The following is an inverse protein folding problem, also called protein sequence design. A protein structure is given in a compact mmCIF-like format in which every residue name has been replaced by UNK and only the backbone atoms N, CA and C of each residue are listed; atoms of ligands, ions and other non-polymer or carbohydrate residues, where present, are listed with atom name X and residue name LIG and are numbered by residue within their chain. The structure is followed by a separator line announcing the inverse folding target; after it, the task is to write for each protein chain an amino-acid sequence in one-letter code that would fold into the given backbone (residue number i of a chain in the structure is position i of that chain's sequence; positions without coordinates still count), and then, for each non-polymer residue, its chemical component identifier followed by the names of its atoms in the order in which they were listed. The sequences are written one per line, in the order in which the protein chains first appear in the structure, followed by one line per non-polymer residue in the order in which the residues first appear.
data_IF_741412026984
#
_entry.id   IF_741412026984
#
_cell.length_a   1.000
_cell.length_b   1.000
_cell.length_c   1.000
_cell.angle_alpha   90.00
_cell.angle_beta   90.00
_cell.angle_gamma   90.00
#
_symmetry.space_group_name_H-M   'P 1'
#
loop_
_entity.id
_entity.type
_entity.pdbx_description
1 polymer ?
#
# COMPACT_ATOMS: atom_id res chain seq x y z
N UNK A 1 18.00 0.74 -0.10
CA UNK A 1 16.69 1.18 0.52
C UNK A 1 15.89 2.18 -0.32
N UNK A 2 14.64 1.49 -0.77
CA UNK A 2 13.83 2.54 -1.23
C UNK A 2 13.76 3.79 -0.44
N UNK A 3 13.96 5.16 -1.45
CA UNK A 3 12.88 6.30 -1.23
C UNK A 3 11.53 6.08 -1.18
N UNK A 4 11.04 6.34 0.01
CA UNK A 4 9.48 6.89 0.54
C UNK A 4 9.11 8.41 0.25
N UNK A 5 8.40 8.53 -1.04
CA UNK A 5 7.99 9.57 -1.65
C UNK A 5 6.02 9.49 -1.31
N UNK A 6 5.54 10.47 -0.41
CA UNK A 6 4.03 10.79 -0.05
C UNK A 6 3.63 11.99 -1.13
N UNK A 7 2.62 11.71 -1.75
CA UNK A 7 1.44 12.29 -3.12
C UNK A 7 0.71 12.68 -2.14
N UNK A 8 0.69 13.73 -1.22
CA UNK A 8 -0.95 14.11 -0.53
C UNK A 8 -1.69 15.56 -0.92
N UNK A 9 -2.98 15.43 -0.54
CA UNK A 9 -3.63 16.53 -0.88
C UNK A 9 -5.40 16.25 -0.85
N UNK A 10 -5.85 17.06 -1.18
CA UNK A 10 -7.27 16.82 -1.04
C UNK A 10 -8.01 15.72 -2.11
N UNK A 11 -9.41 15.67 -1.75
CA UNK A 11 -9.86 14.83 -2.98
C UNK A 11 -10.06 15.30 -3.80
N UNK A 12 -9.59 14.66 -5.21
CA UNK A 12 -10.14 15.26 -6.32
C UNK A 12 -8.30 16.37 -6.74
N UNK A 13 -7.63 16.07 -5.65
CA UNK A 13 -6.54 17.22 -6.34
C UNK A 13 -5.36 16.89 -7.53
N UNK A 14 -5.88 15.54 -8.02
CA UNK A 14 -4.85 14.96 -8.95
C UNK A 14 -4.07 14.33 -8.80
N UNK A 15 -3.73 13.82 -7.20
CA UNK A 15 -3.19 12.89 -6.78
C UNK A 15 -2.52 11.45 -7.43
N UNK A 16 -3.64 11.02 -7.78
CA UNK A 16 -3.48 9.76 -8.75
C UNK A 16 -2.90 10.17 -10.10
N UNK A 17 -3.27 10.57 -11.21
CA UNK A 17 -2.39 11.10 -11.98
C UNK A 17 -1.07 11.89 -12.23
N UNK A 18 -1.01 12.44 -10.81
CA UNK A 18 0.33 12.72 -10.48
C UNK A 18 1.75 11.52 -10.48
N UNK A 19 1.17 10.65 -9.56
CA UNK A 19 1.53 9.29 -9.29
C UNK A 19 2.03 8.21 -10.20
N UNK A 20 0.22 8.43 -11.11
CA UNK A 20 0.89 7.30 -12.47
C UNK A 20 1.56 8.32 -13.82
N UNK A 21 1.74 9.73 -13.60
CA UNK A 21 2.73 9.90 -14.87
C UNK A 21 4.40 10.14 -14.11
N UNK A 22 4.22 10.36 -12.77
CA UNK A 22 5.87 10.26 -12.15
C UNK A 22 6.04 8.37 -12.31
N UNK A 23 4.99 7.63 -12.43
CA UNK A 23 5.11 6.03 -12.37
C UNK A 23 5.92 5.95 -13.88
N UNK A 24 5.07 6.42 -14.96
CA UNK A 24 5.42 5.83 -16.43
C UNK A 24 6.79 6.66 -16.50
N UNK A 25 6.99 8.22 -16.37
CA UNK A 25 8.69 8.87 -16.36
C UNK A 25 9.39 8.08 -15.44
N UNK A 26 9.46 7.36 -14.39
CA UNK A 26 10.79 6.88 -13.75
C UNK A 26 11.12 5.19 -14.43
N UNK A 27 9.71 4.71 -14.84
CA UNK A 27 10.16 3.41 -14.95
C UNK A 27 10.42 3.02 -16.54
N UNK A 28 10.32 4.32 -17.74
CA UNK A 28 11.29 4.31 -18.73
C UNK A 28 12.34 4.47 -18.48
N UNK A 29 13.20 5.25 -17.41
CA UNK A 29 14.44 4.95 -17.17
C UNK A 29 14.39 4.04 -16.18
N UNK A 30 14.13 2.80 -16.12
CA UNK A 30 14.57 1.53 -15.75
C UNK A 30 14.37 1.55 -14.03
N UNK A 31 13.90 2.60 -13.33
CA UNK A 31 13.50 2.48 -11.90
C UNK A 31 12.31 1.52 -11.33
N UNK A 32 12.85 0.98 -10.23
CA UNK A 32 11.86 -0.16 -9.82
C UNK A 32 10.65 0.39 -9.18
N UNK A 33 9.50 0.96 -9.45
CA UNK A 33 8.77 1.78 -8.80
C UNK A 33 7.44 0.85 -7.88
N UNK A 34 7.00 1.07 -7.19
CA UNK A 34 5.94 0.73 -6.15
C UNK A 34 4.91 1.76 -5.59
N UNK A 35 3.68 1.07 -5.38
CA UNK A 35 2.65 2.27 -5.13
C UNK A 35 1.57 2.21 -3.44
N UNK A 36 1.96 2.55 -2.53
CA UNK A 36 0.83 2.46 -1.73
C UNK A 36 -0.22 3.21 -1.93
N UNK A 37 -1.18 3.15 -1.61
CA UNK A 37 -2.64 4.07 -1.41
C UNK A 37 -3.79 3.75 -0.44
N UNK A 38 -3.60 4.86 0.67
CA UNK A 38 -4.29 5.19 1.55
C UNK A 38 -5.77 5.45 1.79
N UNK A 39 -6.44 4.74 2.06
CA UNK A 39 -8.02 5.15 2.29
C UNK A 39 -8.90 6.11 3.68
N UNK A 40 -9.26 7.28 3.46
CA UNK A 40 -10.13 7.42 4.51
C UNK A 40 -11.56 7.05 5.18
N UNK A 41 -11.73 5.91 3.78
CA UNK A 41 -12.69 4.98 4.08
C UNK A 41 -12.36 4.07 5.22
N UNK A 42 -13.40 3.46 5.96
CA UNK A 42 -12.60 2.42 7.05
C UNK A 42 -12.84 1.11 6.11
N UNK A 43 -14.31 1.03 5.57
CA UNK A 43 -14.42 -0.55 5.07
C UNK A 43 -14.08 -0.40 3.54
N UNK A 44 -13.38 -0.45 2.90
CA UNK A 44 -13.09 -0.74 1.30
C UNK A 44 -13.32 -2.93 1.08
N UNK A 45 -14.25 -3.10 0.53
CA UNK A 45 -13.96 -4.48 0.38
C UNK A 45 -13.26 -4.02 -1.21
N UNK A 46 -12.26 -5.51 -0.76
CA UNK A 46 -11.31 -5.87 -2.01
C UNK A 46 -11.44 -7.86 -2.13
N UNK A 47 -12.22 -7.95 -1.16
CA UNK A 47 -12.87 -9.28 -1.99
C UNK A 47 -14.24 -9.50 -1.48
N UNK A 48 -14.78 -10.65 -1.71
CA UNK A 48 -16.11 -11.03 -2.01
C UNK A 48 -16.64 -11.20 -0.51
N UNK A 49 -17.47 -11.05 0.13
CA UNK A 49 -18.42 -11.30 1.38
C UNK A 49 -18.87 -12.97 1.25
N UNK A 50 -18.51 -13.42 2.45
CA UNK A 50 -18.84 -15.06 2.54
C UNK A 50 -18.22 -16.20 1.77
N UNK A 51 -17.05 -15.69 0.63
CA UNK A 51 -16.52 -16.57 -0.04
C UNK A 51 -15.31 -17.13 0.77
N UNK A 52 -14.73 -17.77 0.44
CA UNK A 52 -13.62 -18.76 1.36
C UNK A 52 -12.53 -17.78 1.79
N UNK A 53 -11.42 -16.77 0.57
CA UNK A 53 -10.80 -15.79 1.14
C UNK A 53 -11.42 -15.07 2.20
N UNK A 54 -12.73 -14.36 2.39
CA UNK A 54 -13.67 -13.74 3.58
C UNK A 54 -13.42 -14.70 4.74
N UNK A 55 -14.08 -15.42 4.53
CA UNK A 55 -14.22 -16.27 5.84
C UNK A 55 -13.11 -16.35 6.82
N UNK A 56 -11.60 -16.65 5.84
CA UNK A 56 -10.52 -17.01 6.59
C UNK A 56 -10.29 -15.78 7.26
N UNK A 57 -10.13 -14.08 6.60
CA UNK A 57 -9.91 -12.89 6.83
C UNK A 57 -10.67 -12.98 8.50
N UNK A 58 -12.35 -12.86 8.17
CA UNK A 58 -12.89 -12.74 9.37
C UNK A 58 -12.98 -14.18 10.43
N UNK A 59 -12.11 -15.09 10.23
CA UNK A 59 -11.71 -15.76 11.08
C UNK A 59 -10.36 -15.03 12.01
N UNK A 60 -9.82 -13.83 11.59
CA UNK A 60 -9.01 -13.45 12.32
C UNK A 60 -7.57 -13.89 11.97
N UNK A 61 -7.27 -14.53 10.97
CA UNK A 61 -5.79 -15.40 10.39
C UNK A 61 -5.32 -13.99 10.10
N UNK A 62 -3.79 -14.33 10.92
CA UNK A 62 -2.45 -12.91 10.71
C UNK A 62 -2.05 -12.64 8.87
N UNK A 63 -2.24 -13.51 8.31
CA UNK A 63 -2.04 -13.20 6.63
C UNK A 63 -2.97 -14.16 6.24
N UNK A 64 -3.29 -13.43 5.29
CA UNK A 64 -4.65 -14.37 4.20
C UNK A 64 -3.58 -14.16 2.42
N UNK A 65 -3.25 -15.15 1.80
CA UNK A 65 -2.78 -14.75 0.62
C UNK A 65 -4.02 -15.50 -0.28
N UNK A 66 -4.70 -14.63 -1.78
CA UNK A 66 -5.08 -15.07 -2.84
C UNK A 66 -3.75 -15.31 -4.21
N UNK A 67 -3.91 -16.39 -4.79
CA UNK A 67 -2.66 -16.73 -5.82
C UNK A 67 -3.65 -16.84 -6.76
N UNK A 68 -3.45 -16.05 -7.79
CA UNK A 68 -3.98 -16.52 -8.88
C UNK A 68 -3.00 -16.21 -10.07
N UNK A 69 -3.15 -16.50 -11.42
CA UNK A 69 -2.41 -16.84 -12.47
C UNK A 69 -1.39 -15.57 -12.73
N UNK A 70 -2.22 -14.54 -12.86
CA UNK A 70 -1.33 -12.74 -12.68
C UNK A 70 -1.69 -11.88 -11.80
N UNK A 71 -2.03 -12.69 -10.89
CA UNK A 71 -2.24 -11.55 -9.59
C UNK A 71 -2.19 -11.66 -8.13
N UNK A 72 -1.27 -11.51 -7.02
CA UNK A 72 -1.55 -12.18 -5.77
C UNK A 72 -2.32 -10.63 -4.87
N UNK A 73 -2.89 -11.37 -4.42
CA UNK A 73 -3.08 -10.20 -3.58
C UNK A 73 -2.98 -11.11 -1.86
N UNK A 74 -2.56 -9.77 -1.11
CA UNK A 74 -2.15 -10.15 0.81
C UNK A 74 -3.23 -9.71 1.21
N UNK A 75 -4.02 -10.06 2.50
CA UNK A 75 -4.80 -9.63 3.22
C UNK A 75 -4.07 -9.68 4.52
N UNK A 76 -3.22 -8.88 5.41
CA UNK A 76 -2.82 -9.17 6.64
C UNK A 76 -3.39 -7.95 7.59
N UNK A 77 -3.92 -9.09 8.72
CA UNK A 77 -4.52 -8.54 10.24
C UNK A 77 -3.59 -7.84 11.07
N UNK A 78 -3.67 -6.34 11.01
CA UNK A 78 -2.34 -5.58 11.87
C UNK A 78 -2.67 -6.00 13.36
N UNK A 79 -3.59 -6.02 14.20
CA UNK A 79 -3.15 -6.24 15.51
C UNK A 79 -2.72 -7.90 15.31
N UNK A 80 -2.59 -8.60 14.30
CA UNK A 80 -2.26 -9.76 14.83
C UNK A 80 -0.59 -9.83 14.65
N UNK A 81 -0.55 -9.15 13.52
CA UNK A 81 1.08 -9.28 13.42
C UNK A 81 1.71 -7.76 14.14
N UNK A 82 1.53 -7.48 15.19
CA UNK A 82 2.10 -6.36 15.67
C UNK A 82 1.62 -4.70 15.55
N UNK A 83 0.89 -4.46 14.34
CA UNK A 83 0.78 -3.32 13.95
C UNK A 83 -0.22 -2.30 14.75
N UNK A 84 0.36 -1.53 15.52
CA UNK A 84 -0.41 -0.38 16.33
C UNK A 84 -0.25 1.36 15.55
N UNK A 85 0.67 1.66 14.64
CA UNK A 85 1.02 2.63 14.31
C UNK A 85 1.17 2.68 13.16
N UNK A 86 1.52 4.42 12.42
CA UNK A 86 1.82 4.00 10.59
C UNK A 86 3.17 4.52 10.84
N UNK A 87 3.84 4.51 12.20
CA UNK A 87 5.41 4.09 12.24
C UNK A 87 5.73 2.09 11.97
N UNK A 88 4.99 1.88 12.63
CA UNK A 88 4.99 -0.13 12.54
C UNK A 88 4.58 -0.38 11.20
N UNK A 89 3.82 0.16 10.50
CA UNK A 89 3.30 0.05 9.12
C UNK A 89 4.74 0.85 8.04
N UNK A 90 5.24 1.89 8.12
CA UNK A 90 6.37 2.06 7.70
C UNK A 90 7.56 0.84 7.42
N UNK A 91 7.46 0.42 9.00
CA UNK A 91 9.03 -1.01 9.08
C UNK A 91 8.30 -2.69 8.14
N UNK A 92 7.22 -2.35 8.21
CA UNK A 92 6.70 -3.42 7.08
C UNK A 92 6.46 -2.98 5.72
N UNK A 93 6.18 -1.95 5.14
CA UNK A 93 6.83 -1.32 3.94
C UNK A 93 7.74 -1.81 3.40
N UNK A 94 8.61 -0.86 4.33
CA UNK A 94 10.37 -1.05 3.91
C UNK A 94 10.81 -2.26 3.61
N UNK A 95 9.94 -3.39 4.34
CA UNK A 95 10.30 -5.07 4.50
C UNK A 95 9.90 -5.42 2.89
N UNK A 96 8.34 -5.31 2.85
CA UNK A 96 8.10 -5.59 1.32
C UNK A 96 8.25 -5.17 0.10
N UNK A 97 8.96 -3.69 0.31
CA UNK A 97 9.07 -3.16 -0.93
C UNK A 97 10.57 -2.60 -0.86
N UNK A 98 11.66 -3.59 -0.08
CA UNK A 98 13.41 -3.53 -0.32
C UNK A 98 13.44 -3.71 -1.57
N UNK A 99 13.13 -4.17 -2.40
CA UNK A 99 13.91 -4.97 -3.77
C UNK A 99 13.79 -3.29 -4.55
N UNK A 100 12.93 -2.56 -4.34
CA UNK A 100 11.85 -1.17 -4.96
C UNK A 100 13.18 -0.11 -5.08
N UNK A 101 13.27 1.01 -5.86
CA UNK A 101 13.84 1.78 -6.16
C UNK A 101 13.51 3.51 -5.47
N UNK A 102 11.88 3.33 -5.52
CA UNK A 102 11.08 4.60 -5.36
C UNK A 102 9.50 3.63 -4.59
N UNK A 103 8.98 3.93 -3.60
CA UNK A 103 7.62 3.43 -3.37
C UNK A 103 6.64 4.84 -3.11
N UNK A 104 5.66 5.13 -4.31
CA UNK A 104 5.07 6.28 -3.79
C UNK A 104 4.11 5.83 -2.93
N UNK A 105 3.85 6.67 -1.81
CA UNK A 105 2.61 7.03 -0.83
C UNK A 105 1.54 7.87 -1.23
N UNK A 106 0.17 7.17 -1.85
CA UNK A 106 -0.55 8.28 -2.21
C UNK A 106 -1.69 8.21 -0.86
N UNK A 107 -1.90 9.66 -0.75
CA UNK A 107 -2.52 10.33 0.82
C UNK A 107 -1.12 9.74 1.85
N UNK A 108 -1.50 9.26 2.71
CA UNK A 108 -0.55 9.29 4.17
C UNK A 108 -0.24 10.82 4.67
N UNK A 109 -1.31 11.52 4.70
CA UNK A 109 -1.31 12.74 5.62
C UNK A 109 -0.26 12.90 6.72
N UNK A 110 -0.78 12.08 7.35
CA UNK A 110 0.00 12.01 8.84
C UNK A 110 1.10 10.80 9.04
N UNK A 111 1.78 10.84 7.93
CA UNK A 111 2.55 10.02 8.13
C UNK A 111 4.34 10.94 7.98
N UNK A 112 5.14 11.44 8.97
CA UNK A 112 5.66 12.54 9.28
C UNK A 112 7.40 11.55 8.83
N UNK A 113 7.50 10.39 8.40
CA UNK A 113 8.57 10.05 8.80
C UNK A 113 9.15 10.06 6.62
N UNK A 114 8.12 10.59 6.22
CA UNK A 114 8.68 10.56 4.42
C UNK A 114 7.97 11.89 4.01
N UNK A 115 9.55 12.09 3.11
CA UNK A 115 8.89 13.15 2.36
C UNK A 115 7.49 13.19 1.42
N UNK A 116 7.20 14.64 1.44
CA UNK A 116 5.56 14.97 0.89
C UNK A 116 5.72 16.21 -0.17
N UNK A 117 5.18 15.50 -0.80
CA UNK A 117 4.57 16.46 -2.22
C UNK A 117 2.99 16.81 -1.93
#
# INVERSE_FOLDING_TARGET
MPLFLAISGYHNAGKTVLALSLYETLKKRGYKIAVIKSSKEKEVLTDIPEKDTWLYREAGISAVGFFQENLFTLYLNPKMIGISSLKDWYIHFLSFFWSYDLVILEGFKNLDLVHKI
#
